data_IF_643231018864
#
_entry.id   IF_643231018864
#
_cell.length_a   1.000
_cell.length_b   1.000
_cell.length_c   1.000
_cell.angle_alpha   90.00
_cell.angle_beta   90.00
_cell.angle_gamma   90.00
#
_symmetry.space_group_name_H-M   'P 1'
#
loop_
_entity.id
_entity.type
_entity.pdbx_description
1 polymer ?
#
# COMPACT_ATOMS: atom_id res chain seq x y z
N UNK A 1 -15.62 12.11 -19.52
CA UNK A 1 -13.86 11.94 -19.34
C UNK A 1 -13.41 10.64 -18.58
N UNK A 2 -13.12 9.53 -19.50
CA UNK A 2 -12.88 8.21 -19.07
C UNK A 2 -11.73 8.34 -18.00
N UNK A 3 -12.15 8.05 -16.87
CA UNK A 3 -11.12 7.82 -15.86
C UNK A 3 -10.56 6.44 -15.63
N UNK A 4 -9.18 6.80 -16.55
CA UNK A 4 -8.32 5.75 -16.29
C UNK A 4 -8.55 5.08 -15.07
N UNK A 5 -9.00 3.41 -15.40
CA UNK A 5 -8.48 2.51 -13.84
C UNK A 5 -7.52 2.36 -13.44
N UNK A 6 -6.68 3.14 -12.67
CA UNK A 6 -5.25 2.69 -12.06
C UNK A 6 -5.75 1.52 -11.00
N UNK A 7 -4.68 1.01 -10.95
CA UNK A 7 -4.33 0.05 -9.73
C UNK A 7 -3.15 -0.61 -9.40
N UNK A 8 -2.88 -0.97 -7.88
CA UNK A 8 -1.20 -1.12 -7.68
C UNK A 8 -1.30 -2.55 -7.90
N UNK A 9 0.20 -2.37 -8.78
CA UNK A 9 0.64 -3.80 -9.31
C UNK A 9 1.11 -4.85 -8.37
N UNK A 10 1.44 -4.40 -7.06
CA UNK A 10 1.59 -5.24 -6.18
C UNK A 10 0.34 -6.19 -5.68
N UNK A 11 -0.46 -5.13 -5.17
CA UNK A 11 -1.96 -5.84 -4.59
C UNK A 11 -2.69 -6.69 -5.25
N UNK A 12 -2.39 -6.52 -7.18
CA UNK A 12 -3.10 -7.07 -8.12
C UNK A 12 -2.28 -8.51 -8.37
N UNK A 13 -1.10 -8.73 -7.61
CA UNK A 13 0.17 -9.47 -7.89
C UNK A 13 1.23 -9.70 -8.97
N UNK A 14 1.06 -8.52 -9.77
CA UNK A 14 1.66 -8.93 -10.77
C UNK A 14 2.93 -8.06 -10.36
N UNK A 15 3.59 -7.73 -9.44
CA UNK A 15 5.03 -7.40 -9.00
C UNK A 15 4.77 -7.87 -7.37
N UNK A 16 6.39 -8.24 -7.08
CA UNK A 16 6.43 -8.61 -5.74
C UNK A 16 7.56 -7.19 -5.30
N UNK A 17 6.82 -6.55 -3.70
CA UNK A 17 7.66 -5.83 -3.15
C UNK A 17 8.36 -6.20 -2.39
N UNK A 18 9.64 -6.06 -3.19
CA UNK A 18 11.09 -6.79 -2.05
C UNK A 18 12.02 -5.29 -1.70
N UNK A 19 11.40 -5.22 -0.14
CA UNK A 19 12.75 -4.06 0.07
C UNK A 19 13.92 -4.41 1.42
N UNK A 20 14.64 -3.82 1.81
CA UNK A 20 15.43 -4.38 2.81
C UNK A 20 15.03 -3.17 3.87
N UNK A 21 15.72 -3.97 5.29
CA UNK A 21 15.25 -2.96 6.69
C UNK A 21 15.95 -2.38 6.93
N UNK A 22 15.74 -0.74 6.56
CA UNK A 22 17.14 -0.01 6.81
C UNK A 22 17.91 -0.08 8.49
N UNK A 23 17.29 -1.12 9.23
CA UNK A 23 17.79 -0.50 10.41
C UNK A 23 18.22 -1.77 11.23
N UNK A 24 18.62 -2.93 9.98
CA UNK A 24 19.24 -4.07 10.49
C UNK A 24 19.45 -5.13 9.19
N UNK A 25 19.47 -4.68 7.60
CA UNK A 25 19.47 -5.34 6.60
C UNK A 25 18.85 -6.62 6.24
N UNK A 26 17.60 -7.00 6.87
CA UNK A 26 16.91 -8.37 6.70
C UNK A 26 15.57 -7.95 5.84
N UNK A 27 15.33 -8.45 4.99
CA UNK A 27 14.31 -8.54 4.32
C UNK A 27 12.81 -7.88 4.64
N UNK A 28 11.90 -7.22 4.42
CA UNK A 28 10.26 -6.70 5.13
C UNK A 28 9.61 -7.77 4.84
N UNK A 29 8.98 -7.78 5.30
CA UNK A 29 7.53 -8.38 4.84
C UNK A 29 6.13 -7.14 4.34
N UNK A 30 5.51 -7.48 2.97
CA UNK A 30 4.64 -6.61 2.67
C UNK A 30 3.44 -7.24 3.29
N UNK A 31 2.72 -6.19 4.43
CA UNK A 31 1.84 -6.49 5.33
C UNK A 31 0.21 -6.08 4.51
N UNK A 32 0.64 -5.44 3.25
CA UNK A 32 -0.53 -5.28 2.08
C UNK A 32 -0.59 -3.58 3.02
N UNK A 33 -1.81 -2.75 2.20
CA UNK A 33 -2.29 -1.77 2.07
C UNK A 33 -2.44 -1.34 3.84
N UNK A 34 -2.25 -0.25 3.84
CA UNK A 34 -2.02 0.48 5.38
C UNK A 34 -3.42 0.78 5.70
N UNK A 35 -4.60 1.10 4.76
CA UNK A 35 -5.86 1.56 5.10
C UNK A 35 -6.50 -0.01 5.15
N UNK A 36 -6.23 -1.40 4.83
CA UNK A 36 -6.88 -2.34 5.04
C UNK A 36 -6.70 -2.69 7.06
N UNK A 37 -5.36 -2.23 7.21
CA UNK A 37 -5.36 -2.40 8.91
C UNK A 37 -6.13 -1.61 9.79
N UNK A 38 -6.37 -0.17 8.91
CA UNK A 38 -6.95 0.46 9.72
C UNK A 38 -8.34 0.98 9.43
N UNK A 39 -9.27 0.82 8.97
CA UNK A 39 -10.44 0.59 8.24
C UNK A 39 -11.25 -0.40 8.94
N UNK A 40 -12.40 -0.29 9.78
CA UNK A 40 -13.61 -1.08 10.21
C UNK A 40 -13.89 -1.78 8.27
N UNK A 41 -13.55 -3.28 8.74
CA UNK A 41 -13.96 -3.77 7.61
C UNK A 41 -15.40 -3.34 6.62
N UNK A 42 -15.07 -3.08 5.70
CA UNK A 42 -16.26 -2.69 4.92
C UNK A 42 -16.00 -3.24 3.12
N UNK A 43 -16.54 -4.21 3.20
CA UNK A 43 -16.67 -4.65 2.18
C UNK A 43 -17.12 -3.96 0.65
N UNK A 44 -18.02 -3.07 0.61
CA UNK A 44 -18.72 -2.31 0.07
C UNK A 44 -17.82 -1.12 -0.48
N UNK A 45 -17.35 -0.56 0.42
CA UNK A 45 -16.94 1.17 0.40
C UNK A 45 -15.88 0.83 -0.53
N UNK A 46 -15.99 1.92 -1.48
CA UNK A 46 -14.81 2.34 -2.93
C UNK A 46 -13.60 2.54 -2.06
N UNK A 47 -12.28 2.03 -2.46
CA UNK A 47 -11.17 2.25 -2.09
C UNK A 47 -10.56 3.21 -2.15
N UNK A 48 -11.37 4.60 -3.35
CA UNK A 48 -11.09 5.94 -3.39
C UNK A 48 -11.68 6.27 -2.37
N UNK A 49 -12.86 6.12 -1.61
CA UNK A 49 -13.23 6.91 -0.59
C UNK A 49 -12.49 6.39 1.05
N UNK A 50 -11.86 5.83 1.21
CA UNK A 50 -11.00 4.34 2.09
C UNK A 50 -9.69 5.49 2.14
N UNK A 51 -8.74 6.07 1.27
CA UNK A 51 -7.97 6.52 1.01
C UNK A 51 -7.78 8.10 1.16
N UNK A 52 -9.05 8.86 1.45
CA UNK A 52 -9.40 10.06 1.68
C UNK A 52 -9.35 10.16 3.09
N UNK A 53 -9.49 9.26 4.49
CA UNK A 53 -9.76 9.49 5.37
C UNK A 53 -8.24 8.69 6.05
N UNK A 54 -7.22 8.05 5.51
CA UNK A 54 -6.15 8.15 6.04
C UNK A 54 -4.67 8.73 6.53
N UNK A 55 -5.04 10.71 5.99
CA UNK A 55 -4.09 11.07 6.20
C UNK A 55 -3.34 11.45 5.35
N UNK A 56 -3.36 10.36 4.19
CA UNK A 56 -2.10 10.66 3.07
C UNK A 56 -2.69 10.87 1.80
N UNK A 57 -1.78 11.69 1.15
CA UNK A 57 -2.37 12.76 -0.63
C UNK A 57 -1.96 11.59 -1.52
N UNK A 58 -2.05 10.68 -0.98
CA UNK A 58 -2.06 8.98 -1.98
C UNK A 58 -3.15 8.71 -3.20
N UNK A 59 -4.10 8.87 -2.74
CA UNK A 59 -5.37 9.57 -3.79
C UNK A 59 -4.87 10.21 -4.86
N UNK A 60 -4.58 11.30 -4.65
CA UNK A 60 -4.18 12.27 -5.80
C UNK A 60 -2.74 11.95 -6.65
N UNK A 61 -2.08 11.47 -5.97
CA UNK A 61 -0.57 11.06 -6.56
C UNK A 61 -0.43 9.63 -7.12
N UNK A 62 -1.94 8.78 -7.48
CA UNK A 62 -2.50 7.71 -7.74
C UNK A 62 -0.66 6.47 -6.86
N UNK A 63 -0.98 6.76 -5.68
CA UNK A 63 0.16 5.84 -4.77
C UNK A 63 -0.58 4.79 -3.34
N UNK A 64 -0.05 3.29 -3.92
CA UNK A 64 -0.95 2.97 -2.63
C UNK A 64 0.22 2.58 -1.78
N UNK A 65 0.00 3.07 -0.43
CA UNK A 65 0.57 3.14 1.02
C UNK A 65 0.72 1.15 1.10
N UNK A 66 1.66 0.90 1.45
CA UNK A 66 1.93 -0.39 1.75
C UNK A 66 2.88 -0.45 3.21
N UNK A 67 1.90 -1.58 4.20
CA UNK A 67 2.58 -1.08 5.58
C UNK A 67 4.09 -2.53 5.07
N UNK A 68 5.16 -2.71 5.31
CA UNK A 68 6.18 -3.03 5.55
C UNK A 68 6.81 -3.59 7.12
N UNK A 69 6.89 -4.56 7.22
CA UNK A 69 7.54 -5.30 8.95
C UNK A 69 8.56 -6.03 9.10
N UNK A 70 9.35 -5.66 9.31
CA UNK A 70 10.53 -6.21 10.13
C UNK A 70 10.64 -7.49 10.68
N UNK A 71 10.40 -9.11 10.47
CA UNK A 71 10.64 -9.61 11.33
C UNK A 71 11.80 -10.00 12.27
N UNK A 72 13.04 -9.15 11.85
CA UNK A 72 14.12 -9.62 12.76
C UNK A 72 14.07 -8.37 13.89
N UNK A 73 13.92 -7.23 13.55
CA UNK A 73 13.88 -6.56 14.45
C UNK A 73 12.91 -5.42 15.02
N UNK A 74 11.71 -6.14 14.54
CA UNK A 74 10.12 -5.18 14.77
C UNK A 74 10.11 -3.60 14.12
N UNK A 75 10.63 -2.97 13.59
CA UNK A 75 10.55 -2.03 12.32
C UNK A 75 9.42 -2.43 11.72
N UNK A 76 8.79 -1.02 12.10
CA UNK A 76 7.78 -1.10 10.27
C UNK A 76 8.23 0.54 9.76
N UNK A 77 7.73 0.49 8.17
CA UNK A 77 7.90 1.36 7.25
C UNK A 77 6.85 1.68 6.12
N UNK A 78 6.57 2.46 5.90
CA UNK A 78 5.30 2.68 4.96
C UNK A 78 6.03 2.91 3.25
N UNK A 79 5.86 2.13 2.37
CA UNK A 79 6.83 2.04 1.16
C UNK A 79 5.52 2.19 0.17
N UNK A 80 5.47 3.51 -0.70
CA UNK A 80 4.63 3.62 -1.45
C UNK A 80 4.66 3.34 -3.10
N UNK A 81 3.98 2.55 -3.35
CA UNK A 81 3.71 1.58 -4.75
C UNK A 81 3.07 2.67 -5.66
N UNK A 82 3.64 3.06 -6.62
CA UNK A 82 3.17 3.98 -7.66
C UNK A 82 1.86 2.37 -8.34
N UNK A 83 0.97 3.09 -8.63
CA UNK A 83 -0.42 2.76 -9.52
C UNK A 83 -0.03 2.33 -10.66
N UNK A 84 -0.77 1.62 -11.60
CA UNK A 84 -0.34 1.68 -13.38
C UNK A 84 -1.95 1.83 -13.51
N UNK A 85 -1.86 2.09 -15.20
CA UNK A 85 -3.19 2.00 -15.85
C UNK A 85 -3.26 0.61 -15.98
N UNK A 86 -4.49 0.06 -15.82
CA UNK A 86 -4.70 -1.08 -15.79
C UNK A 86 -5.73 -1.27 -16.94
#
# INVERSE_FOLDING_TARGET
>A
MIRSSTGCPVCNGFKSLTTICHQCGHWYEDRGRIFDALAAYSPYRPIDEMKQTDGYIDHFLNLCPHSLYCPHCGSEEVNFVQEIGM
#
